data_IF_359294981377
#
_entry.id   IF_359294981377
#
_cell.length_a   1.000
_cell.length_b   1.000
_cell.length_c   1.000
_cell.angle_alpha   90.00
_cell.angle_beta   90.00
_cell.angle_gamma   90.00
#
_symmetry.space_group_name_H-M   'P 1'
#
loop_
_entity.id
_entity.type
_entity.pdbx_description
1 polymer ?
#
# COMPACT_ATOMS: atom_id res chain seq x y z
N UNK A 1 1.27 -4.78 6.32
CA UNK A 1 1.72 -3.21 5.63
C UNK A 1 0.43 -3.12 4.82
N UNK A 2 0.24 -3.28 3.79
CA UNK A 2 -0.96 -3.36 2.88
C UNK A 2 -2.58 -2.93 3.63
N UNK A 3 -3.28 -3.40 4.98
CA UNK A 3 -3.93 -3.40 5.71
C UNK A 3 -4.18 -2.22 6.46
N UNK A 4 -2.92 -1.52 7.18
CA UNK A 4 -2.48 -0.61 7.53
C UNK A 4 -2.37 0.91 6.66
N UNK A 5 -2.27 0.44 5.52
CA UNK A 5 -2.30 1.77 4.69
C UNK A 5 -3.83 1.71 4.18
N UNK A 6 -4.46 0.65 3.87
CA UNK A 6 -6.07 0.96 3.57
C UNK A 6 -6.54 1.76 4.76
N UNK A 7 -6.32 1.34 6.19
CA UNK A 7 -6.70 1.75 7.18
C UNK A 7 -6.48 3.40 7.37
N UNK A 8 -5.31 3.83 6.92
CA UNK A 8 -5.23 4.93 7.17
C UNK A 8 -5.68 6.18 5.62
N UNK A 9 -5.59 5.28 4.58
CA UNK A 9 -6.17 6.41 3.02
C UNK A 9 -7.49 6.26 4.08
N UNK A 10 -8.56 5.43 4.29
CA UNK A 10 -9.55 5.66 5.24
C UNK A 10 -9.92 6.87 6.10
N UNK A 11 -9.03 6.69 7.21
CA UNK A 11 -8.86 7.53 8.55
C UNK A 11 -8.58 9.01 7.91
N UNK A 12 -7.60 9.41 6.92
CA UNK A 12 -7.18 10.45 6.46
C UNK A 12 -7.94 10.85 4.71
N UNK A 13 -8.99 10.00 4.62
CA UNK A 13 -10.28 10.49 3.67
C UNK A 13 -9.12 10.42 2.07
N UNK A 14 -8.00 10.10 2.02
CA UNK A 14 -7.01 9.86 0.55
C UNK A 14 -7.25 8.89 -0.23
N UNK A 15 -7.02 9.35 -1.77
CA UNK A 15 -7.60 8.30 -2.51
C UNK A 15 -6.67 7.32 -2.95
N UNK A 16 -5.38 7.31 -3.53
CA UNK A 16 -4.37 6.63 -3.67
C UNK A 16 -3.04 6.12 -2.59
N UNK A 17 -2.92 5.38 -2.76
CA UNK A 17 -1.61 4.84 -1.88
C UNK A 17 -0.68 3.81 -2.23
N UNK A 18 0.57 3.74 -2.18
CA UNK A 18 1.26 2.63 -2.89
C UNK A 18 2.33 2.19 -1.32
N UNK A 19 1.96 0.68 -1.59
CA UNK A 19 2.76 -0.55 -0.98
C UNK A 19 3.81 -0.48 -1.55
N UNK A 20 5.13 -0.93 -0.70
CA UNK A 20 6.34 -1.54 -1.59
C UNK A 20 6.75 -2.49 -0.60
N UNK A 21 7.68 -3.85 -1.27
CA UNK A 21 8.23 -4.51 -0.03
C UNK A 21 9.55 -5.37 -1.11
N UNK A 22 10.09 -5.39 -0.37
CA UNK A 22 11.72 -6.08 -0.62
C UNK A 22 11.45 -7.93 -0.07
N UNK A 23 11.43 -8.50 -1.33
CA UNK A 23 11.56 -10.48 -1.26
C UNK A 23 12.83 -10.73 -1.18
N UNK A 24 13.15 -11.56 -0.16
CA UNK A 24 14.65 -12.47 -0.44
C UNK A 24 14.94 -12.84 -2.06
N UNK A 25 15.94 -13.10 -2.11
CA UNK A 25 16.31 -13.38 -3.52
C UNK A 25 16.29 -12.34 -4.45
N UNK A 26 16.80 -10.94 -4.24
CA UNK A 26 16.66 -9.53 -5.28
C UNK A 26 15.45 -9.42 -5.92
N UNK A 27 14.00 -9.55 -5.42
CA UNK A 27 12.76 -9.02 -5.45
C UNK A 27 12.25 -7.95 -4.83
N UNK A 28 11.39 -7.17 -5.55
CA UNK A 28 10.87 -6.94 -4.87
C UNK A 28 8.68 -6.24 -5.60
N UNK A 29 7.97 -5.85 -4.70
CA UNK A 29 6.53 -6.00 -5.17
C UNK A 29 6.44 -4.53 -4.83
N UNK A 30 5.94 -3.38 -6.03
CA UNK A 30 4.92 -2.74 -5.71
C UNK A 30 3.66 -2.55 -6.29
N UNK A 31 2.54 -2.06 -4.81
CA UNK A 31 1.33 -2.24 -5.16
C UNK A 31 0.73 -0.71 -5.02
N UNK A 32 -0.29 -0.84 -6.45
CA UNK A 32 -0.97 0.79 -6.15
C UNK A 32 -2.25 0.36 -5.20
N UNK A 33 -2.84 1.38 -4.92
CA UNK A 33 -4.44 1.46 -4.22
C UNK A 33 -5.11 2.16 -4.36
N UNK A 34 -6.45 1.99 -4.93
CA UNK A 34 -7.31 3.31 -5.12
C UNK A 34 -8.75 3.04 -3.91
N UNK A 35 -8.96 3.98 -3.22
CA UNK A 35 -10.08 3.72 -2.18
C UNK A 35 -11.02 4.44 -2.22
N UNK A 36 -12.14 3.41 -3.09
CA UNK A 36 -13.42 3.79 -3.16
C UNK A 36 -14.44 3.84 -2.69
#
# INVERSE_FOLDING_TARGET
ILGTLIDELHRRQLRYGLATLCVGGGMGIATIVERV
#
